data_IF_847263821774
#
_entry.id   IF_847263821774
#
_cell.length_a   1.000
_cell.length_b   1.000
_cell.length_c   1.000
_cell.angle_alpha   90.00
_cell.angle_beta   90.00
_cell.angle_gamma   90.00
#
_symmetry.space_group_name_H-M   'P 1'
#
loop_
_entity.id
_entity.type
_entity.pdbx_description
1 polymer ?
#
# COMPACT_ATOMS: atom_id res chain seq x y z
N UNK A 1 -28.89 -10.61 2.66
CA UNK A 1 -26.73 -11.14 2.60
C UNK A 1 -26.65 -10.90 4.28
N UNK A 2 -25.88 -11.72 4.79
CA UNK A 2 -24.96 -11.53 6.74
C UNK A 2 -24.08 -10.59 5.85
N UNK A 3 -24.08 -9.50 6.94
CA UNK A 3 -23.36 -8.70 6.93
C UNK A 3 -21.88 -9.08 7.35
N UNK A 4 -20.95 -8.29 6.58
CA UNK A 4 -19.48 -9.18 6.98
C UNK A 4 -18.48 -7.75 7.67
N UNK A 5 -18.22 -8.46 9.12
CA UNK A 5 -17.24 -7.37 9.54
C UNK A 5 -16.10 -7.49 9.29
N UNK A 6 -15.61 -6.10 8.58
CA UNK A 6 -14.00 -6.09 8.54
C UNK A 6 -13.55 -4.95 9.70
N UNK A 7 -12.08 -5.70 10.27
CA UNK A 7 -11.65 -5.06 11.01
C UNK A 7 -10.21 -4.48 10.96
N UNK A 8 -10.22 -2.94 10.63
CA UNK A 8 -8.61 -2.42 10.33
C UNK A 8 -7.95 -2.62 11.68
N UNK A 9 -6.43 -3.16 11.53
CA UNK A 9 -5.48 -2.89 12.40
C UNK A 9 -4.70 -2.49 11.81
N UNK A 10 -4.21 -1.19 12.95
CA UNK A 10 -3.00 -0.49 12.53
C UNK A 10 -1.89 -0.22 13.77
N UNK A 11 -0.39 0.13 13.87
CA UNK A 11 0.36 0.74 14.56
C UNK A 11 0.11 1.79 14.41
N UNK A 12 1.20 2.50 15.40
CA UNK A 12 1.48 4.44 15.54
C UNK A 12 2.08 4.79 13.95
N UNK A 13 2.40 3.97 13.66
CA UNK A 13 3.10 3.95 12.93
C UNK A 13 2.56 3.82 11.11
N UNK A 14 1.88 3.61 11.24
CA UNK A 14 0.63 3.11 9.87
C UNK A 14 -0.70 3.49 9.90
N UNK A 15 -1.08 4.51 11.45
CA UNK A 15 -2.12 4.65 12.01
C UNK A 15 -3.06 5.95 10.69
N UNK A 16 -1.99 6.57 9.97
CA UNK A 16 -2.68 7.89 8.90
C UNK A 16 -2.87 6.76 7.44
N UNK A 17 -2.22 5.76 7.11
CA UNK A 17 -2.31 5.27 5.92
C UNK A 17 -3.97 4.26 5.84
N UNK A 18 -4.00 3.91 7.48
CA UNK A 18 -4.97 3.04 7.59
C UNK A 18 -6.20 3.53 7.74
N UNK A 19 -6.30 5.21 8.72
CA UNK A 19 -7.62 5.83 8.46
C UNK A 19 -7.75 6.26 6.94
N UNK A 20 -6.61 6.42 6.10
CA UNK A 20 -6.94 6.73 5.04
C UNK A 20 -7.71 6.06 4.58
N UNK A 21 -7.26 5.05 4.35
CA UNK A 21 -7.77 3.90 3.86
C UNK A 21 -9.31 3.49 4.26
N UNK A 22 -9.44 3.22 5.65
CA UNK A 22 -11.01 3.69 6.15
C UNK A 22 -12.07 4.90 5.86
N UNK A 23 -11.35 5.81 5.16
CA UNK A 23 -11.86 6.91 4.86
C UNK A 23 -12.59 7.00 3.89
N UNK A 24 -11.64 5.77 2.89
CA UNK A 24 -12.07 5.77 1.57
C UNK A 24 -13.00 4.46 1.23
N UNK A 25 -13.51 3.50 2.17
CA UNK A 25 -14.19 2.32 1.74
C UNK A 25 -15.84 3.37 2.99
N UNK A 26 -15.45 3.94 3.78
CA UNK A 26 -16.97 4.21 4.53
C UNK A 26 -17.68 5.45 3.73
N UNK A 27 -17.05 6.23 2.63
CA UNK A 27 -17.69 6.73 1.60
C UNK A 27 -19.17 5.92 1.15
N UNK A 28 -20.43 6.67 1.29
CA UNK A 28 -21.70 6.03 0.79
C UNK A 28 -21.35 4.98 -0.64
N UNK A 29 -20.73 6.07 -1.32
CA UNK A 29 -20.69 5.71 -2.63
C UNK A 29 -20.35 4.29 -3.18
N UNK A 30 -19.62 3.61 -2.30
CA UNK A 30 -19.07 2.24 -2.87
C UNK A 30 -20.05 1.30 -1.53
N UNK A 31 -21.12 1.27 -0.95
CA UNK A 31 -21.70 0.60 -0.42
C UNK A 31 -22.90 0.11 -0.43
N UNK A 32 -23.46 -0.19 -2.22
CA UNK A 32 -24.75 -0.26 -2.53
C UNK A 32 -24.65 -1.46 -3.56
N UNK A 33 -22.93 -2.15 -3.26
CA UNK A 33 -23.06 -3.53 -3.82
C UNK A 33 -22.70 -4.50 -2.74
N UNK A 34 -22.33 -3.87 -1.48
CA UNK A 34 -21.22 -4.77 -0.70
C UNK A 34 -21.78 -4.58 0.77
N UNK A 35 -22.57 -5.99 1.38
CA UNK A 35 -23.10 -5.53 2.87
C UNK A 35 -21.87 -5.68 3.62
N UNK A 36 -20.84 -4.81 3.26
CA UNK A 36 -19.88 -4.60 4.69
C UNK A 36 -19.60 -3.50 5.62
N UNK A 37 -19.11 -3.96 7.07
CA UNK A 37 -19.49 -3.11 8.31
C UNK A 37 -17.96 -3.25 8.53
N UNK A 38 -16.97 -2.03 8.34
CA UNK A 38 -15.77 -1.53 8.72
C UNK A 38 -15.54 -1.27 10.13
N UNK A 39 -14.55 -1.54 11.22
CA UNK A 39 -14.53 -0.98 12.50
C UNK A 39 -12.89 -1.03 12.42
N UNK A 40 -12.59 0.17 13.19
CA UNK A 40 -11.01 0.55 13.13
C UNK A 40 -10.45 0.11 14.60
N UNK A 41 -9.56 -0.32 14.82
CA UNK A 41 -8.98 -0.19 16.17
C UNK A 41 -7.27 -0.42 15.94
N UNK A 42 -6.55 -0.25 17.01
CA UNK A 42 -4.92 0.11 17.01
C UNK A 42 -4.39 -0.74 17.80
N UNK A 43 -3.45 -1.43 17.36
CA UNK A 43 -2.46 -2.68 17.78
C UNK A 43 -2.75 -2.70 19.78
N UNK A 44 -2.39 -1.25 20.21
CA UNK A 44 -2.24 -1.23 21.87
C UNK A 44 -3.36 -1.18 22.32
N UNK A 45 -4.94 -0.57 21.54
CA UNK A 45 -6.12 -1.66 22.15
C UNK A 45 -6.89 -2.81 22.30
N UNK A 46 -5.89 -3.48 21.31
CA UNK A 46 -6.18 -5.07 21.33
C UNK A 46 -5.48 -6.24 22.06
N UNK A 47 -4.69 -5.38 23.08
CA UNK A 47 -4.32 -6.35 24.13
C UNK A 47 -4.89 -7.01 25.00
N UNK A 48 -6.00 -6.35 24.84
CA UNK A 48 -7.05 -6.94 26.32
C UNK A 48 -8.71 -7.51 25.96
N UNK A 49 -8.62 -7.28 24.41
CA UNK A 49 -9.51 -8.03 23.65
C UNK A 49 -9.72 -9.14 22.41
N UNK A 50 -8.38 -9.29 21.93
CA UNK A 50 -8.36 -9.60 20.51
C UNK A 50 -9.04 -11.43 20.69
N UNK A 51 -9.54 -11.79 21.73
CA UNK A 51 -10.23 -13.36 21.83
C UNK A 51 -11.64 -12.80 21.60
N UNK A 52 -12.24 -11.93 21.54
CA UNK A 52 -13.86 -11.55 21.61
C UNK A 52 -14.09 -11.25 20.11
N UNK A 53 -13.07 -11.10 19.26
CA UNK A 53 -13.48 -9.79 17.76
C UNK A 53 -14.48 -11.03 17.63
N UNK A 54 -15.47 -10.62 16.46
CA UNK A 54 -16.24 -11.44 15.49
C UNK A 54 -15.99 -10.68 14.18
N UNK A 55 -14.89 -10.36 14.06
CA UNK A 55 -14.90 -9.54 12.47
C UNK A 55 -14.83 -10.80 11.41
N UNK A 56 -15.10 -11.12 10.13
CA UNK A 56 -14.62 -11.83 9.20
C UNK A 56 -13.61 -12.09 8.89
N UNK A 57 -12.92 -10.51 8.48
CA UNK A 57 -11.65 -10.35 7.90
C UNK A 57 -10.62 -9.45 8.87
N UNK A 58 -9.86 -9.45 8.92
CA UNK A 58 -8.69 -8.33 9.42
C UNK A 58 -7.89 -7.81 8.65
N UNK A 59 -7.85 -6.38 8.20
CA UNK A 59 -7.28 -5.73 7.40
C UNK A 59 -5.66 -5.18 8.24
N UNK A 60 -5.02 -5.50 7.85
CA UNK A 60 -3.50 -5.02 8.56
C UNK A 60 -2.69 -4.23 7.66
N UNK A 61 -2.11 -3.28 8.21
CA UNK A 61 -0.76 -2.27 7.47
C UNK A 61 0.01 -2.36 7.39
N UNK A 62 0.72 -2.85 8.45
CA UNK A 62 2.25 -2.63 9.10
C UNK A 62 2.94 -4.41 9.67
N UNK A 63 3.66 -4.65 8.76
CA UNK A 63 4.38 -6.01 9.00
C UNK A 63 4.03 -6.70 10.74
N UNK A 64 4.96 -5.38 11.48
CA UNK A 64 4.94 -5.34 12.67
C UNK A 64 3.46 -5.93 13.25
N UNK A 65 2.61 -5.09 12.90
CA UNK A 65 1.19 -4.96 13.41
C UNK A 65 1.14 -7.05 12.85
N UNK A 66 1.61 -7.65 12.08
CA UNK A 66 1.31 -8.75 11.36
C UNK A 66 1.91 -9.52 12.07
N UNK A 67 3.02 -9.25 12.53
CA UNK A 67 3.53 -10.34 13.54
C UNK A 67 3.06 -10.63 15.14
N UNK A 68 3.01 -9.17 15.43
CA UNK A 68 2.30 -9.21 16.86
C UNK A 68 0.61 -10.09 17.06
N UNK A 69 -0.15 -9.60 15.82
CA UNK A 69 -1.31 -10.67 15.28
C UNK A 69 -1.39 -11.48 14.97
N UNK A 70 -0.34 -12.48 14.73
CA UNK A 70 -0.36 -13.63 14.00
C UNK A 70 0.25 -14.99 15.52
N UNK A 71 0.66 -14.05 16.83
CA UNK A 71 0.65 -14.43 18.15
C UNK A 71 -0.46 -14.53 18.94
N UNK A 72 -1.85 -14.05 18.46
CA UNK A 72 -2.86 -13.53 19.14
C UNK A 72 -4.35 -14.29 18.34
N UNK A 73 -3.94 -14.44 17.20
CA UNK A 73 -5.25 -14.53 16.37
C UNK A 73 -5.65 -15.79 16.27
N UNK A 74 -6.97 -15.90 16.73
CA UNK A 74 -7.37 -17.42 16.64
C UNK A 74 -8.13 -17.82 15.36
N UNK A 75 -7.59 -19.25 14.98
CA UNK A 75 -7.66 -20.20 13.87
C UNK A 75 -8.78 -19.76 12.84
N UNK A 76 -9.70 -19.09 13.27
CA UNK A 76 -10.94 -18.69 12.47
C UNK A 76 -11.08 -17.04 11.65
N UNK A 77 -10.11 -16.20 11.55
CA UNK A 77 -10.15 -15.28 11.14
C UNK A 77 -9.32 -14.97 9.78
N UNK A 78 -9.53 -14.70 8.22
CA UNK A 78 -8.98 -14.26 7.31
C UNK A 78 -8.04 -12.70 7.51
N UNK A 79 -7.09 -13.02 6.92
CA UNK A 79 -5.93 -12.07 7.01
C UNK A 79 -5.63 -11.34 6.00
N UNK A 80 -5.73 -10.26 5.65
CA UNK A 80 -5.42 -9.56 4.53
C UNK A 80 -4.71 -8.07 4.78
N UNK A 81 -3.50 -8.69 4.41
CA UNK A 81 -2.18 -7.65 4.55
C UNK A 81 -2.21 -6.36 3.28
N UNK A 82 -2.57 -5.33 3.88
CA UNK A 82 -2.42 -4.33 2.87
C UNK A 82 -1.05 -3.31 2.59
N UNK A 83 0.06 -3.07 1.64
CA UNK A 83 1.63 -2.59 2.09
C UNK A 83 1.60 -2.20 0.83
N UNK A 84 2.27 -0.64 0.88
CA UNK A 84 3.09 -0.18 -0.38
C UNK A 84 4.78 -1.08 -0.59
N UNK A 85 5.52 -0.69 -1.36
CA UNK A 85 6.50 -1.12 -1.78
C UNK A 85 7.94 -1.15 -0.36
N UNK A 86 7.22 -0.06 0.32
CA UNK A 86 8.40 -0.11 0.90
C UNK A 86 8.40 -1.08 2.27
N UNK A 87 6.97 -1.30 2.64
CA UNK A 87 6.58 -2.38 3.56
C UNK A 87 6.38 -3.31 3.30
N UNK A 88 6.43 -4.00 2.14
CA UNK A 88 6.30 -5.10 1.81
C UNK A 88 7.52 -5.82 1.74
N UNK A 89 8.80 -5.19 1.95
CA UNK A 89 10.38 -5.95 1.93
C UNK A 89 10.72 -6.96 3.34
N UNK A 90 9.88 -7.02 4.61
CA UNK A 90 9.84 -7.37 5.56
C UNK A 90 9.10 -8.14 5.87
N UNK A 91 7.96 -8.82 4.66
CA UNK A 91 6.99 -9.94 5.27
C UNK A 91 7.30 -10.93 5.30
N UNK A 92 7.65 -12.36 6.56
CA UNK A 92 7.98 -13.23 6.68
C UNK A 92 7.79 -14.29 5.73
N UNK A 93 8.54 -15.31 5.36
CA UNK A 93 7.85 -15.85 4.18
C UNK A 93 6.79 -17.10 4.09
N UNK A 94 6.26 -16.91 5.48
CA UNK A 94 5.39 -17.56 5.87
C UNK A 94 4.34 -17.25 7.15
N UNK A 95 3.25 -16.91 7.14
CA UNK A 95 2.05 -16.29 8.12
C UNK A 95 1.21 -17.03 8.27
N UNK A 96 0.44 -18.18 9.03
CA UNK A 96 -0.70 -18.76 9.26
C UNK A 96 -1.28 -17.63 9.04
N UNK A 97 -2.77 -17.97 8.56
CA UNK A 97 -3.88 -17.37 8.19
C UNK A 97 -3.95 -16.23 6.86
N UNK A 98 -2.84 -15.93 6.82
CA UNK A 98 -2.54 -14.70 6.14
C UNK A 98 -2.88 -15.22 4.35
N UNK A 99 -4.32 -15.04 4.40
CA UNK A 99 -4.73 -15.40 2.77
C UNK A 99 -4.67 -14.42 1.62
N UNK A 100 -4.19 -12.97 1.90
CA UNK A 100 -4.01 -12.51 0.38
C UNK A 100 -3.25 -11.47 1.24
N UNK A 101 -2.24 -10.56 0.25
CA UNK A 101 -1.71 -9.65 0.37
C UNK A 101 -2.04 -8.53 -0.98
N UNK A 102 -2.74 -7.06 -0.77
CA UNK A 102 -3.19 -6.18 -1.53
C UNK A 102 -1.81 -5.49 -1.21
N UNK A 103 -1.15 -5.31 -2.43
CA UNK A 103 0.26 -4.12 -2.26
C UNK A 103 -0.52 -2.83 -3.26
N UNK A 104 -0.40 -1.91 -2.94
CA UNK A 104 -1.16 -0.80 -3.33
C UNK A 104 -0.16 0.35 -4.08
N UNK A 105 -0.02 0.77 -5.22
CA UNK A 105 1.34 1.58 -5.99
C UNK A 105 2.27 0.81 -6.06
N UNK A 106 2.50 -0.56 -5.69
CA UNK A 106 3.55 -1.47 -5.61
C UNK A 106 4.55 -2.24 -7.04
N UNK A 107 5.21 -2.54 -7.31
CA UNK A 107 5.57 -3.28 -7.83
C UNK A 107 6.18 -4.99 -7.57
N UNK A 108 5.43 -5.66 -8.35
CA UNK A 108 5.59 -7.62 -8.17
C UNK A 108 7.10 -7.64 -8.03
N UNK A 109 7.78 -7.17 -9.18
CA UNK A 109 9.18 -7.54 -9.87
C UNK A 109 10.12 -6.96 -9.05
N UNK A 110 9.96 -5.78 -7.97
CA UNK A 110 10.58 -5.44 -6.54
C UNK A 110 10.77 -6.54 -5.78
N UNK A 111 12.05 -6.61 -5.13
CA UNK A 111 12.72 -7.92 -4.68
C UNK A 111 12.65 -7.60 -3.06
N UNK A 112 11.14 -7.64 -2.44
CA UNK A 112 10.60 -7.02 -1.64
C UNK A 112 9.44 -8.40 -1.14
N UNK A 113 9.27 -9.25 -1.89
CA UNK A 113 8.26 -10.53 -1.74
C UNK A 113 8.72 -11.79 -1.31
N UNK A 114 10.56 -11.82 -1.14
CA UNK A 114 11.22 -13.24 -1.43
C UNK A 114 10.32 -14.43 -0.76
N UNK A 115 9.94 -15.45 -1.65
CA UNK A 115 9.31 -16.45 -0.76
C UNK A 115 7.52 -16.29 -0.51
N UNK A 116 7.37 -15.11 -0.90
CA UNK A 116 5.76 -15.00 -0.47
C UNK A 116 4.95 -15.43 -2.11
N UNK A 117 4.17 -16.53 -2.02
CA UNK A 117 3.24 -16.93 -3.48
C UNK A 117 2.79 -15.61 -4.07
N UNK A 118 3.31 -15.66 -5.31
CA UNK A 118 2.33 -14.49 -6.49
C UNK A 118 0.70 -14.31 -6.34
N UNK A 119 0.36 -16.00 -6.35
CA UNK A 119 -1.14 -16.08 -6.12
C UNK A 119 -1.84 -15.66 -5.07
N UNK A 120 -1.29 -14.97 -4.04
CA UNK A 120 -1.42 -14.36 -2.59
C UNK A 120 -1.34 -12.76 -3.05
N UNK A 121 -0.41 -12.60 -4.11
CA UNK A 121 -0.48 -10.84 -3.89
C UNK A 121 -1.82 -10.48 -4.99
N UNK A 122 -2.24 -9.29 -5.05
CA UNK A 122 -2.72 -8.55 -5.90
C UNK A 122 -2.43 -7.26 -5.68
N UNK A 123 -1.94 -6.62 -6.91
CA UNK A 123 -1.59 -5.22 -7.15
C UNK A 123 -2.67 -4.35 -7.24
N UNK A 124 -2.88 -3.35 -6.83
CA UNK A 124 -4.02 -2.50 -7.34
C UNK A 124 -3.17 -0.93 -6.84
N UNK A 125 -3.68 -0.34 -7.80
CA UNK A 125 -3.07 1.47 -8.30
C UNK A 125 -4.36 1.99 -6.97
N UNK A 126 -3.74 2.38 -6.12
CA UNK A 126 -4.71 3.41 -5.14
C UNK A 126 -4.14 4.38 -4.98
N UNK A 127 -4.68 5.59 -5.46
CA UNK A 127 -4.29 6.68 -5.05
C UNK A 127 -4.90 7.22 -3.77
N UNK A 128 -4.19 7.36 -2.27
CA UNK A 128 -4.67 7.39 -0.81
C UNK A 128 -5.17 9.06 -1.12
N UNK A 129 -5.41 9.97 -1.94
CA UNK A 129 -5.48 11.97 -2.01
C UNK A 129 -6.86 11.82 -1.34
N UNK A 130 -7.51 11.64 -0.02
CA UNK A 130 -8.41 12.72 0.48
C UNK A 130 -9.24 13.77 -0.49
N UNK A 131 -10.14 13.90 -1.21
CA UNK A 131 -10.95 15.17 -1.18
C UNK A 131 -11.32 15.62 -0.20
N UNK A 132 -10.35 16.08 0.69
CA UNK A 132 -10.62 17.30 1.89
C UNK A 132 -11.49 18.72 1.50
N UNK A 133 -12.78 18.86 1.02
CA UNK A 133 -13.57 19.31 1.00
C UNK A 133 -13.63 20.57 1.00
N UNK A 134 -13.07 21.30 0.54
CA UNK A 134 -12.31 23.02 0.65
C UNK A 134 -11.50 23.48 0.45
N UNK A 135 -12.25 24.03 -0.97
CA UNK A 135 -11.09 24.98 -1.64
C UNK A 135 -11.26 25.96 -0.55
N UNK A 136 -9.80 26.49 0.28
CA UNK A 136 -9.45 27.65 0.71
C UNK A 136 -8.74 28.38 -0.73
N UNK A 137 -9.28 29.21 -1.41
CA UNK A 137 -8.82 30.10 -2.19
C UNK A 137 -7.77 31.30 -1.07
N UNK A 138 -6.51 30.83 -1.74
CA UNK A 138 -5.68 31.75 -0.95
C UNK A 138 -6.05 33.59 -0.79
N UNK A 139 -6.64 33.90 0.12
CA UNK A 139 -5.77 34.89 0.33
C UNK A 139 -5.36 35.82 0.77
N UNK A 140 -4.82 36.35 -0.83
CA UNK A 140 -4.07 38.02 -0.82
C UNK A 140 -3.62 38.30 -0.09
N UNK A 141 -3.19 38.72 1.25
CA UNK A 141 -2.36 39.60 1.93
C UNK A 141 -1.14 39.71 1.80
N UNK A 142 -0.41 41.01 2.45
CA UNK A 142 0.74 41.08 2.61
C UNK A 142 1.91 40.16 3.48
N UNK A 143 1.29 38.70 3.36
CA UNK A 143 1.70 37.48 4.06
C UNK A 143 2.88 37.11 3.51
N UNK A 144 4.32 36.84 4.27
CA UNK A 144 5.15 36.11 3.69
C UNK A 144 4.88 35.01 3.22
N UNK A 145 5.51 34.49 1.63
CA UNK A 145 4.68 33.57 1.02
C UNK A 145 5.42 31.93 1.61
N UNK A 146 4.25 30.84 2.12
CA UNK A 146 4.98 29.69 3.05
C UNK A 146 5.22 28.89 1.94
N UNK A 147 6.73 27.57 1.97
CA UNK A 147 6.91 27.16 1.04
C UNK A 147 7.09 25.82 1.93
N UNK A 148 6.49 24.58 1.73
CA UNK A 148 6.62 23.41 2.21
C UNK A 148 7.95 22.29 1.30
N UNK A 149 8.81 21.85 1.23
CA UNK A 149 9.89 21.23 1.11
C UNK A 149 9.40 19.78 1.59
N UNK A 150 9.68 18.74 1.30
CA UNK A 150 9.27 17.35 1.51
C UNK A 150 10.72 16.24 0.99
N UNK A 151 11.51 16.02 1.69
CA UNK A 151 12.94 15.38 1.42
C UNK A 151 13.02 14.07 1.13
N UNK A 152 13.18 13.33 0.22
CA UNK A 152 13.56 12.29 0.23
C UNK A 152 14.75 11.62 0.70
N UNK A 153 14.46 10.35 0.89
CA UNK A 153 15.70 9.82 1.66
C UNK A 153 17.33 9.53 0.83
N UNK A 154 16.96 9.77 -0.93
CA UNK A 154 17.86 9.70 -1.94
C UNK A 154 18.45 11.37 -2.15
N UNK A 155 17.91 12.41 -1.76
CA UNK A 155 17.62 14.23 -1.76
C UNK A 155 18.61 14.69 -1.68
N UNK A 156 19.04 14.14 -0.35
CA UNK A 156 20.08 15.52 0.47
C UNK A 156 20.80 16.81 -0.31
N UNK A 157 21.61 15.90 -1.61
CA UNK A 157 22.19 17.06 -2.05
C UNK A 157 21.53 18.03 -2.98
N UNK A 158 20.72 17.85 -3.25
CA UNK A 158 19.21 17.95 -4.02
C UNK A 158 18.73 19.67 -3.10
N UNK A 159 18.50 18.80 -1.73
CA UNK A 159 18.17 19.68 -0.37
C UNK A 159 19.13 20.77 -0.09
N UNK A 160 20.50 20.33 -0.22
CA UNK A 160 21.22 21.92 -0.39
C UNK A 160 21.12 22.64 -0.51
N UNK A 161 20.84 22.19 -2.26
CA UNK A 161 21.08 23.47 -3.14
C UNK A 161 19.62 24.37 -3.03
N UNK A 162 18.16 23.46 -2.52
CA UNK A 162 17.20 24.04 -2.75
C UNK A 162 17.29 25.36 -1.47
N UNK A 163 17.66 24.88 -0.35
CA UNK A 163 18.21 25.38 0.70
C UNK A 163 19.36 26.61 0.68
N UNK A 164 20.11 26.34 -0.16
CA UNK A 164 21.07 27.47 -1.15
C UNK A 164 19.97 28.73 -1.43
N UNK A 165 19.15 28.40 -2.44
CA UNK A 165 18.22 29.04 -2.97
C UNK A 165 17.70 29.98 -2.08
N UNK A 166 16.87 29.31 -0.79
CA UNK A 166 16.03 30.30 -0.37
C UNK A 166 16.91 30.89 0.67
N UNK A 167 17.83 30.31 1.16
CA UNK A 167 18.83 31.43 1.89
C UNK A 167 19.27 32.50 1.17
N UNK A 168 19.17 33.26 0.37
CA UNK A 168 19.42 34.40 -0.29
C UNK A 168 18.01 34.68 -0.73
N UNK A 169 17.20 34.55 -0.33
CA UNK A 169 16.03 34.90 -0.39
C UNK A 169 14.63 34.64 0.66
N UNK A 170 15.35 35.82 1.41
CA UNK A 170 14.78 35.83 3.23
C UNK A 170 13.06 36.23 2.72
N UNK A 171 12.45 36.42 1.69
CA UNK A 171 11.04 37.07 2.03
C UNK A 171 10.11 36.08 1.60
N UNK A 172 11.05 34.41 1.68
CA UNK A 172 9.86 33.20 2.03
C UNK A 172 10.50 32.48 3.03
N UNK A 173 9.18 32.23 3.72
CA UNK A 173 9.51 30.63 4.79
C UNK A 173 9.46 29.58 4.20
N UNK A 174 10.53 28.84 4.51
CA UNK A 174 10.95 27.20 3.69
C UNK A 174 10.40 26.60 5.27
N UNK A 175 9.61 25.31 5.23
CA UNK A 175 9.24 24.84 6.00
C UNK A 175 9.58 23.51 5.64
N UNK A 176 10.90 22.52 5.86
CA UNK A 176 11.58 21.88 5.41
C UNK A 176 10.90 20.26 5.99
N UNK A 177 10.18 19.10 5.93
CA UNK A 177 10.04 17.84 6.66
C UNK A 177 10.82 16.62 5.87
N UNK A 178 11.46 16.44 7.14
CA UNK A 178 12.45 15.19 6.77
C UNK A 178 12.66 14.21 7.83
N UNK A 179 13.77 13.12 7.95
CA UNK A 179 14.19 12.21 9.03
C UNK A 179 14.94 13.20 9.46
N UNK A 180 15.31 13.12 11.03
CA UNK A 180 15.92 13.29 11.64
C UNK A 180 17.13 13.35 11.43
N UNK A 181 17.65 12.11 10.67
CA UNK A 181 19.05 11.84 10.35
C UNK A 181 19.70 13.16 9.47
N UNK A 182 18.38 13.30 8.59
CA UNK A 182 18.88 14.41 7.62
C UNK A 182 18.92 15.84 7.92
N UNK A 183 18.09 16.47 8.56
CA UNK A 183 18.12 17.46 9.49
C UNK A 183 19.71 17.76 10.27
N UNK A 184 20.07 16.42 10.72
CA UNK A 184 21.37 16.60 11.44
C UNK A 184 22.86 17.11 10.38
N UNK A 185 22.53 16.65 9.34
CA UNK A 185 23.45 16.64 8.10
C UNK A 185 23.50 17.85 7.55
N UNK A 186 22.27 18.54 7.20
CA UNK A 186 21.70 20.03 6.89
C UNK A 186 22.25 21.15 8.11
N UNK A 187 22.47 20.49 9.28
CA UNK A 187 22.98 21.81 10.24
C UNK A 187 23.88 22.62 9.74
N UNK A 188 23.38 24.06 9.53
CA UNK A 188 24.59 25.08 9.72
C UNK A 188 24.36 25.07 8.14
N UNK A 189 23.51 24.81 7.83
CA UNK A 189 23.05 24.97 5.95
C UNK A 189 22.25 26.14 5.91
N UNK A 190 21.30 26.96 6.66
CA UNK A 190 20.46 27.03 6.30
C UNK A 190 19.79 28.33 7.54
N UNK A 191 19.26 29.75 7.51
CA UNK A 191 19.35 30.61 8.05
C UNK A 191 17.54 30.43 8.55
N UNK A 192 17.37 32.05 9.72
CA UNK A 192 16.18 32.02 10.38
C UNK A 192 14.85 31.60 9.56
N UNK A 193 14.79 31.70 8.28
CA UNK A 193 13.59 31.40 7.50
C UNK A 193 13.57 30.47 7.33
N UNK A 194 14.32 29.20 7.27
CA UNK A 194 13.84 27.46 6.81
C UNK A 194 13.67 27.19 8.29
N UNK A 195 12.47 26.63 8.31
CA UNK A 195 12.01 25.48 9.90
C UNK A 195 12.50 24.08 9.16
N UNK A 196 12.79 22.98 9.95
CA UNK A 196 12.39 21.77 9.86
C UNK A 196 11.64 20.86 11.22
N UNK A 197 10.94 20.17 10.11
CA UNK A 197 9.90 19.40 10.79
C UNK A 197 10.07 17.92 10.79
N UNK A 198 9.77 16.78 11.56
CA UNK A 198 9.61 15.20 11.43
C UNK A 198 8.69 15.12 9.94
N UNK A 199 9.01 14.08 9.78
CA UNK A 199 7.70 13.45 8.25
C UNK A 199 6.20 13.13 9.01
N UNK A 200 6.37 12.71 10.29
CA UNK A 200 5.69 12.64 10.88
C UNK A 200 4.88 13.37 12.10
N UNK A 201 5.07 14.66 11.76
CA UNK A 201 4.39 15.89 13.08
C UNK A 201 3.36 15.61 12.06
N UNK A 202 2.05 16.50 12.75
CA UNK A 202 1.00 17.25 12.86
C UNK A 202 1.07 18.08 11.97
N UNK A 203 1.43 18.93 11.55
CA UNK A 203 1.94 19.96 10.72
C UNK A 203 2.17 19.42 9.16
N UNK A 204 2.74 17.87 9.10
CA UNK A 204 3.09 17.71 7.93
C UNK A 204 1.89 17.00 7.28
N UNK A 205 0.63 16.88 7.81
CA UNK A 205 -0.42 16.48 7.21
C UNK A 205 -1.67 18.27 6.69
N UNK A 206 -0.82 19.05 7.09
CA UNK A 206 -1.55 20.45 6.60
C UNK A 206 -0.69 20.97 5.46
N UNK A 207 -0.95 20.27 4.10
CA UNK A 207 -0.35 20.89 2.90
C UNK A 207 -0.85 22.08 2.35
N UNK A 208 -2.45 22.47 3.17
CA UNK A 208 -2.88 23.32 2.51
C UNK A 208 -2.76 24.88 2.91
N UNK A 209 -1.66 25.00 3.90
CA UNK A 209 -1.61 26.08 4.82
C UNK A 209 -0.11 26.75 4.27
N UNK A 210 0.12 26.16 2.89
CA UNK A 210 1.31 26.62 1.91
C UNK A 210 0.77 27.23 0.38
N UNK A 211 1.51 27.62 0.13
CA UNK A 211 1.77 28.47 -1.29
C UNK A 211 2.06 27.71 -2.41
N UNK A 212 3.27 27.11 -1.57
CA UNK A 212 3.79 25.93 -2.86
C UNK A 212 4.54 24.83 -2.33
N UNK A 213 4.29 23.97 -2.69
CA UNK A 213 4.67 21.98 -2.46
C UNK A 213 5.70 22.43 -3.43
N UNK A 214 7.37 21.71 -2.73
CA UNK A 214 8.12 21.05 -3.49
C UNK A 214 8.57 19.85 -2.96
N UNK A 215 8.56 18.74 -3.86
CA UNK A 215 9.05 17.49 -3.03
C UNK A 215 8.95 16.39 -5.17
N UNK A 216 8.30 14.89 -4.60
CA UNK A 216 8.30 14.02 -5.64
C UNK A 216 7.06 13.18 -5.41
N UNK A 217 7.31 11.74 -6.04
CA UNK A 217 6.38 10.94 -5.99
C UNK A 217 4.60 11.41 -5.02
N UNK A 218 4.17 10.88 -4.45
CA UNK A 218 2.98 10.75 -3.73
C UNK A 218 2.43 12.58 -2.70
N UNK A 219 3.92 12.79 -2.48
CA UNK A 219 3.71 14.50 -2.21
C UNK A 219 3.18 15.27 -2.97
N UNK A 220 3.58 15.47 -4.02
CA UNK A 220 3.34 16.04 -5.23
C UNK A 220 1.91 15.87 -5.55
N UNK A 221 1.49 14.74 -6.13
CA UNK A 221 0.24 14.31 -6.04
C UNK A 221 -0.88 14.80 -5.28
N UNK A 222 -0.65 14.59 -3.87
CA UNK A 222 -1.72 14.98 -2.59
C UNK A 222 -1.20 16.43 -2.75
N UNK A 223 -0.42 17.33 -2.93
CA UNK A 223 -0.64 18.79 -3.19
C UNK A 223 -1.85 19.27 -4.58
N UNK A 224 -1.15 18.47 -5.65
CA UNK A 224 -2.48 18.88 -6.43
C UNK A 224 -3.70 18.56 -6.39
N UNK A 225 -4.25 17.27 -5.38
CA UNK A 225 -5.57 17.11 -5.28
C UNK A 225 -5.95 18.30 -4.60
N UNK A 226 -5.00 18.34 -3.50
CA UNK A 226 -5.55 19.82 -2.30
C UNK A 226 -5.55 21.28 -3.42
N UNK A 227 -5.04 21.19 -4.09
CA UNK A 227 -5.58 22.73 -5.24
C UNK A 227 -3.71 23.33 -4.92
N UNK A 228 -2.84 23.01 -4.10
CA UNK A 228 -1.94 23.39 -3.93
C UNK A 228 -0.52 23.24 -4.86
N UNK A 229 -0.09 24.61 -5.67
CA UNK A 229 0.84 24.68 -6.07
C UNK A 229 2.36 23.92 -6.37
N UNK A 230 2.68 22.88 -6.76
CA UNK A 230 3.43 21.61 -7.02
C UNK A 230 4.60 21.96 -7.40
N UNK A 231 5.92 21.82 -7.15
CA UNK A 231 7.18 21.71 -8.06
C UNK A 231 7.83 20.71 -7.59
N UNK A 232 8.14 19.87 -8.66
CA UNK A 232 8.49 18.57 -8.95
C UNK A 232 10.28 18.99 -9.07
N UNK A 233 11.04 17.85 -7.49
CA UNK A 233 12.15 18.00 -7.57
C UNK A 233 12.73 16.37 -7.11
N UNK A 234 13.02 15.03 -7.71
CA UNK A 234 13.07 14.11 -7.34
C UNK A 234 14.35 13.65 -7.88
N UNK A 235 13.96 11.68 -7.33
CA UNK A 235 15.46 11.25 -8.09
C UNK A 235 15.73 11.26 -9.54
N UNK A 236 14.83 11.64 -10.10
CA UNK A 236 15.26 11.31 -11.67
C UNK A 236 15.42 13.33 -12.09
N UNK A 237 15.77 14.24 -11.13
CA UNK A 237 15.90 15.36 -11.63
C UNK A 237 15.13 16.32 -11.07
N UNK A 238 15.03 17.57 -11.96
CA UNK A 238 14.57 18.56 -11.79
C UNK A 238 13.42 19.07 -12.53
N UNK A 239 12.15 18.73 -12.37
CA UNK A 239 10.64 18.49 -13.17
C UNK A 239 9.98 20.20 -13.63
N UNK A 240 10.06 20.89 -12.21
CA UNK A 240 9.87 22.34 -12.25
C UNK A 240 8.42 22.45 -11.84
N UNK A 241 7.20 23.36 -12.50
CA UNK A 241 6.29 23.27 -11.66
C UNK A 241 5.48 22.48 -12.69
N UNK A 242 3.89 22.03 -11.76
CA UNK A 242 3.03 21.04 -12.24
C UNK A 242 2.18 22.36 -13.01
N UNK A 243 1.30 22.21 -13.81
CA UNK A 243 0.57 23.04 -14.66
C UNK A 243 -0.14 21.69 -15.68
N UNK A 244 -1.43 22.47 -16.07
CA UNK A 244 -2.76 21.46 -16.71
C UNK A 244 -2.14 20.73 -17.81
N UNK A 245 -1.00 21.37 -18.72
CA UNK A 245 -0.31 21.45 -19.65
C UNK A 245 0.24 19.68 -19.52
N UNK A 246 0.61 20.16 -18.53
CA UNK A 246 2.07 19.01 -18.33
C UNK A 246 1.71 18.05 -16.88
N UNK A 247 0.53 18.21 -16.69
CA UNK A 247 0.29 17.43 -15.29
C UNK A 247 -0.05 15.79 -15.97
N UNK A 248 -0.54 15.78 -16.75
CA UNK A 248 -0.48 14.04 -17.65
C UNK A 248 0.65 13.29 -17.96
N UNK A 249 1.70 14.23 -18.06
CA UNK A 249 3.23 13.41 -18.10
C UNK A 249 3.91 13.19 -17.16
N UNK A 250 3.60 14.04 -15.69
CA UNK A 250 3.52 14.00 -14.46
C UNK A 250 2.99 12.53 -13.70
N UNK A 251 2.27 12.85 -14.21
CA UNK A 251 0.74 11.70 -13.53
C UNK A 251 1.54 10.38 -14.24
N UNK A 252 1.77 9.78 -15.11
CA UNK A 252 2.24 8.67 -16.16
C UNK A 252 3.75 8.87 -15.53
N UNK A 253 4.61 9.30 -15.01
CA UNK A 253 5.53 9.88 -14.50
C UNK A 253 6.16 9.34 -12.77
N UNK A 254 4.92 9.54 -12.38
CA UNK A 254 4.62 9.80 -10.95
C UNK A 254 5.93 10.44 -10.31
N UNK A 255 5.45 11.61 -10.51
CA UNK A 255 5.69 12.91 -10.49
C UNK A 255 7.80 12.84 -9.42
N UNK A 256 8.62 11.63 -10.19
CA UNK A 256 9.68 11.38 -10.22
C UNK A 256 11.09 12.52 -9.79
N UNK A 257 10.70 13.60 -10.60
CA UNK A 257 11.76 14.48 -11.16
C UNK A 257 11.28 15.01 -12.57
N UNK A 258 12.38 15.39 -13.82
CA UNK A 258 12.10 15.45 -15.10
C UNK A 258 11.76 14.88 -15.92
N UNK A 259 10.64 14.93 -16.57
CA UNK A 259 9.90 14.30 -17.48
C UNK A 259 11.07 13.64 -18.43
N UNK A 260 11.07 12.12 -18.88
CA UNK A 260 12.16 11.71 -19.43
C UNK A 260 13.30 12.00 -18.64
N UNK A 261 13.05 12.17 -17.73
CA UNK A 261 15.02 12.24 -16.71
C UNK A 261 15.64 10.39 -16.55
N UNK A 262 16.77 10.55 -15.89
CA UNK A 262 17.37 9.57 -15.40
C UNK A 262 17.35 9.53 -13.72
N UNK A 263 17.23 8.35 -13.72
CA UNK A 263 17.65 7.93 -11.82
C UNK A 263 19.00 8.58 -11.65
N UNK A 264 19.00 9.56 -10.62
CA UNK A 264 20.49 10.23 -9.79
C UNK A 264 21.15 11.06 -10.91
N UNK A 265 20.18 11.68 -11.73
CA UNK A 265 20.29 13.21 -12.46
C UNK A 265 20.76 14.27 -11.73
N UNK A 266 21.67 14.89 -12.28
CA UNK A 266 22.36 15.79 -10.91
C UNK A 266 21.23 17.28 -11.49
N UNK A 267 21.21 17.59 -10.62
CA UNK A 267 20.36 19.20 -10.53
C UNK A 267 21.02 20.20 -10.36
N UNK A 268 21.55 21.25 -11.67
CA UNK A 268 22.27 22.37 -11.74
C UNK A 268 21.19 23.37 -10.75
N UNK A 269 22.36 24.04 -10.14
CA UNK A 269 21.54 25.14 -9.00
C UNK A 269 21.49 26.44 -9.51
N UNK A 270 21.96 26.86 -11.00
CA UNK A 270 21.27 27.94 -11.89
C UNK A 270 20.15 27.62 -12.27
N UNK A 271 19.52 26.57 -12.68
CA UNK A 271 18.50 25.93 -13.46
C UNK A 271 17.81 25.88 -12.26
N UNK A 272 17.80 25.47 -11.29
CA UNK A 272 16.98 25.30 -9.95
C UNK A 272 16.58 26.66 -9.75
N UNK A 273 17.09 27.62 -9.57
CA UNK A 273 16.95 29.16 -9.11
C UNK A 273 15.99 29.95 -10.45
N UNK A 274 16.27 29.66 -11.44
CA UNK A 274 15.85 30.25 -12.87
C UNK A 274 14.44 29.43 -12.82
N UNK A 275 13.85 28.08 -12.32
CA UNK A 275 12.61 27.60 -12.57
C UNK A 275 11.61 27.62 -11.41
N UNK A 276 12.71 27.77 -9.84
CA UNK A 276 12.16 28.40 -8.84
C UNK A 276 11.46 29.97 -9.10
N UNK A 277 12.07 31.00 -9.65
CA UNK A 277 11.83 32.16 -10.07
C UNK A 277 10.86 32.55 -10.87
N UNK A 278 10.56 31.64 -12.26
CA UNK A 278 9.33 31.28 -12.89
C UNK A 278 7.93 30.47 -12.00
N UNK A 279 8.39 29.63 -11.47
CA UNK A 279 7.15 28.95 -10.59
C UNK A 279 6.52 29.94 -9.61
N UNK A 280 7.36 30.91 -8.94
CA UNK A 280 6.84 31.93 -8.06
C UNK A 280 6.03 33.12 -8.90
N UNK A 281 6.70 33.44 -9.44
CA UNK A 281 5.93 34.35 -10.62
C UNK A 281 4.34 33.79 -11.20
N UNK A 282 4.11 32.75 -11.58
CA UNK A 282 3.60 31.75 -12.28
C UNK A 282 1.96 31.73 -11.06
N UNK A 283 2.20 31.38 -9.95
CA UNK A 283 1.94 31.08 -8.42
C UNK A 283 1.15 32.51 -8.15
N UNK A 284 2.00 33.61 -8.36
CA UNK A 284 1.39 35.05 -7.85
C UNK A 284 0.52 35.67 -9.08
N UNK A 285 0.86 35.68 -10.33
CA UNK A 285 0.08 35.75 -11.49
C UNK A 285 -1.38 35.42 -11.22
N UNK A 286 -1.00 33.50 -10.90
CA UNK A 286 -2.64 32.77 -10.68
C UNK A 286 -3.22 33.49 -9.50
N UNK A 287 -2.56 33.86 -8.25
CA UNK A 287 -3.35 34.08 -6.91
C UNK A 287 -4.06 35.69 -7.17
N UNK A 288 -3.33 36.48 -8.12
CA UNK A 288 -3.67 37.73 -8.48
C UNK A 288 -5.45 37.37 -9.52
N UNK A 289 -5.37 36.17 -10.22
CA UNK A 289 -6.57 36.12 -11.05
C UNK A 289 -7.88 35.11 -10.38
N UNK A 290 -7.21 34.86 -9.49
CA UNK A 290 -8.15 33.63 -8.67
C UNK A 290 -8.16 32.23 -9.05
N UNK A 291 -7.17 31.85 -10.27
CA UNK A 291 -7.26 30.92 -11.24
C UNK A 291 -6.05 29.34 -10.26
N UNK A 292 -6.43 28.59 -10.21
CA UNK A 292 -5.81 27.54 -9.80
C UNK A 292 -4.79 27.18 -11.41
N UNK A 293 -3.17 27.03 -11.04
CA UNK A 293 -2.22 26.66 -11.68
C UNK A 293 -2.60 25.12 -12.55
N UNK A 294 -3.39 24.42 -11.94
CA UNK A 294 -3.72 22.83 -12.44
C UNK A 294 -5.47 22.85 -12.67
N UNK A 295 -5.76 22.59 -14.15
CA UNK A 295 -7.44 22.56 -13.68
C UNK A 295 -8.01 21.56 -12.82
N UNK A 296 -9.10 22.16 -12.12
CA UNK A 296 -9.70 21.13 -11.17
C UNK A 296 -10.31 19.87 -11.88
N UNK A 297 -10.69 20.15 -13.10
CA UNK A 297 -11.69 19.02 -13.78
C UNK A 297 -10.39 18.04 -14.40
N UNK A 298 -9.53 18.30 -14.30
CA UNK A 298 -8.08 17.55 -14.97
C UNK A 298 -7.82 16.53 -14.05
N UNK A 299 -7.59 17.25 -12.41
CA UNK A 299 -7.23 16.75 -11.81
C UNK A 299 -8.22 15.44 -11.42
N UNK A 300 -9.62 15.85 -11.16
CA UNK A 300 -10.36 14.61 -11.48
C UNK A 300 -10.17 13.97 -12.11
N UNK A 301 -10.45 14.20 -13.01
CA UNK A 301 -10.38 13.23 -14.80
C UNK A 301 -9.49 11.88 -14.37
N UNK A 302 -7.74 12.83 -13.51
CA UNK A 302 -6.77 11.70 -13.97
C UNK A 302 -6.74 10.86 -12.27
N UNK A 303 -7.09 11.89 -11.43
CA UNK A 303 -7.20 11.19 -10.07
C UNK A 303 -8.48 10.51 -8.94
N UNK A 304 -9.68 10.80 -9.62
CA UNK A 304 -11.15 10.81 -9.27
C UNK A 304 -11.39 9.33 -9.61
N UNK A 305 -11.22 8.93 -11.22
CA UNK A 305 -12.38 7.67 -11.78
C UNK A 305 -10.78 6.79 -11.22
N UNK A 306 -9.70 6.82 -11.14
CA UNK A 306 -8.75 5.76 -10.86
C UNK A 306 -9.02 5.18 -9.68
N UNK A 307 -9.60 5.66 -8.75
CA UNK A 307 -9.86 5.64 -7.41
C UNK A 307 -11.02 4.84 -6.89
N UNK A 308 -11.94 4.96 -7.80
CA UNK A 308 -13.09 4.21 -7.36
C UNK A 308 -12.85 2.59 -8.26
N UNK A 309 -12.38 2.80 -9.33
CA UNK A 309 -12.15 1.55 -10.02
C UNK A 309 -11.30 0.46 -9.01
N UNK A 310 -10.32 1.08 -8.08
CA UNK A 310 -9.07 0.63 -7.96
C UNK A 310 -10.10 0.21 -6.03
N UNK A 311 -10.70 0.60 -5.28
CA UNK A 311 -11.72 0.76 -4.16
C UNK A 311 -12.15 -0.51 -4.80
N UNK A 312 -12.90 -0.52 -5.86
CA UNK A 312 -13.95 -1.73 -6.61
C UNK A 312 -12.72 -2.97 -6.26
N UNK A 313 -12.30 -3.14 -6.95
CA UNK A 313 -11.03 -3.79 -7.04
C UNK A 313 -10.66 -4.71 -5.90
N UNK A 314 -10.56 -3.55 -4.41
CA UNK A 314 -10.12 -3.96 -3.45
C UNK A 314 -11.46 -4.75 -2.74
N UNK A 315 -12.71 -3.99 -2.94
CA UNK A 315 -14.29 -5.15 -2.49
C UNK A 315 -14.33 -6.14 -3.16
N UNK A 316 -13.62 -6.66 -4.26
CA UNK A 316 -13.80 -7.56 -5.06
C UNK A 316 -12.71 -8.86 -4.43
N UNK A 317 -11.56 -8.28 -4.35
CA UNK A 317 -10.51 -8.97 -3.91
C UNK A 317 -10.78 -9.14 -1.88
N UNK A 318 -11.80 -8.70 -1.14
CA UNK A 318 -12.19 -9.16 0.26
C UNK A 318 -13.38 -9.60 -0.07
N UNK A 319 -14.32 -9.29 -1.03
CA UNK A 319 -15.59 -10.28 -1.21
C UNK A 319 -15.10 -12.30 -1.60
N UNK A 320 -14.63 -12.05 -2.75
CA UNK A 320 -13.62 -13.41 -3.05
C UNK A 320 -13.02 -13.64 -1.48
N UNK A 321 -11.85 -13.35 -1.07
CA UNK A 321 -11.30 -14.05 -0.02
C UNK A 321 -12.65 -14.44 1.12
N UNK A 322 -13.67 -14.07 1.52
CA UNK A 322 -14.91 -14.57 2.10
C UNK A 322 -15.11 -15.75 1.61
N UNK A 323 -15.27 -15.09 0.56
CA UNK A 323 -16.57 -16.58 -0.01
C UNK A 323 -15.49 -17.27 0.11
N UNK A 324 -13.80 -17.57 -0.71
CA UNK A 324 -13.47 -18.70 -0.59
C UNK A 324 -12.82 -19.73 0.45
N UNK A 325 -12.80 -18.63 1.75
CA UNK A 325 -13.11 -19.41 3.10
C UNK A 325 -14.48 -19.86 3.75
N UNK A 326 -15.14 -19.10 3.39
CA UNK A 326 -16.56 -20.00 3.66
C UNK A 326 -16.81 -21.20 2.77
N UNK A 327 -16.43 -21.47 1.60
CA UNK A 327 -16.13 -22.53 1.00
C UNK A 327 -15.26 -23.66 1.31
N UNK A 328 -14.38 -22.97 2.14
CA UNK A 328 -13.16 -24.05 2.38
C UNK A 328 -13.77 -24.95 4.21
N UNK A 329 -14.92 -23.75 4.38
CA UNK A 329 -14.91 -24.27 5.79
C UNK A 329 -16.50 -25.12 5.73
N UNK A 330 -17.25 -25.07 4.56
CA UNK A 330 -18.23 -25.38 4.27
C UNK A 330 -17.99 -27.14 3.80
N UNK A 331 -18.44 -27.73 4.89
CA UNK A 331 -18.21 -29.63 4.49
C UNK A 331 -19.07 -29.94 2.81
N UNK A 332 -20.29 -29.17 2.67
CA UNK A 332 -20.88 -29.53 1.29
C UNK A 332 -20.57 -29.17 -0.04
N UNK A 333 -19.76 -28.00 0.00
CA UNK A 333 -18.49 -27.64 -1.01
C UNK A 333 -17.38 -28.00 -0.77
N UNK A 334 -17.10 -27.95 0.42
CA UNK A 334 -15.78 -28.50 0.07
C UNK A 334 -14.77 -29.62 -1.11
N UNK A 335 -15.51 -30.45 -1.39
CA UNK A 335 -15.05 -31.44 -2.03
C UNK A 335 -15.52 -31.35 -3.45
N UNK A 336 -15.84 -29.96 -3.60
CA UNK A 336 -16.02 -29.42 -5.01
C UNK A 336 -14.89 -28.62 -5.11
N UNK A 337 -13.77 -28.06 -4.38
CA UNK A 337 -12.86 -27.17 -4.46
C UNK A 337 -11.61 -27.93 -5.44
N UNK A 338 -11.06 -27.04 -6.13
CA UNK A 338 -9.77 -27.07 -6.53
C UNK A 338 -8.73 -27.45 -5.82
N UNK A 339 -7.90 -28.27 -5.71
CA UNK A 339 -6.00 -27.81 -4.88
C UNK A 339 -5.05 -27.68 -6.24
N UNK A 340 -4.50 -26.83 -5.10
CA UNK A 340 -3.57 -26.12 -6.34
C UNK A 340 -2.14 -26.12 -5.11
N UNK A 341 -1.21 -26.88 -5.78
CA UNK A 341 0.34 -26.43 -5.08
C UNK A 341 0.78 -25.20 -5.03
N UNK A 342 1.23 -24.58 -3.94
CA UNK A 342 1.70 -22.63 -5.18
C UNK A 342 2.86 -23.14 -5.02
N UNK A 343 3.08 -22.27 -6.06
CA UNK A 343 4.10 -22.22 -7.17
C UNK A 343 5.66 -21.74 -6.61
N UNK A 344 5.79 -21.27 -4.99
CA UNK A 344 7.09 -21.34 -4.54
C UNK A 344 7.34 -22.55 -3.89
N UNK A 345 6.47 -23.40 -3.83
CA UNK A 345 6.43 -24.86 -2.69
C UNK A 345 6.89 -26.04 -3.56
N UNK A 346 8.16 -26.51 -2.83
CA UNK A 346 8.47 -27.99 -3.57
C UNK A 346 8.78 -28.58 -2.37
N UNK A 347 7.98 -30.17 -2.71
CA UNK A 347 8.35 -30.92 -1.84
C UNK A 347 10.31 -31.79 -1.94
N UNK A 348 10.78 -32.19 -1.20
CA UNK A 348 12.26 -33.15 -1.94
C UNK A 348 12.31 -34.29 -0.50
N UNK A 349 12.82 -35.25 -0.71
CA UNK A 349 13.18 -36.31 -0.12
C UNK A 349 14.17 -36.72 0.04
N UNK A 350 14.41 -36.13 1.72
CA UNK A 350 16.12 -36.23 2.44
C UNK A 350 16.35 -37.87 2.97
N UNK A 351 16.48 -38.34 2.74
CA UNK A 351 16.78 -39.91 3.55
C UNK A 351 15.59 -40.56 3.57
N UNK A 352 14.62 -40.31 5.05
CA UNK A 352 13.85 -41.30 5.22
C UNK A 352 12.22 -39.55 5.15
N UNK A 353 12.94 -38.71 4.93
CA UNK A 353 12.49 -37.49 5.77
C UNK A 353 11.66 -36.77 4.29
N UNK A 354 10.41 -36.63 4.30
CA UNK A 354 9.57 -35.86 3.51
C UNK A 354 9.78 -34.22 3.83
N UNK A 355 10.68 -33.38 2.83
CA UNK A 355 10.64 -31.55 3.88
C UNK A 355 9.90 -31.07 2.33
N UNK A 356 8.97 -29.54 2.92
CA UNK A 356 8.82 -28.92 2.02
C UNK A 356 9.47 -27.62 2.53
N UNK A 357 9.76 -27.47 1.35
CA UNK A 357 10.75 -25.92 1.14
C UNK A 357 10.14 -25.25 0.41
N UNK A 358 10.40 -23.57 0.86
CA UNK A 358 10.22 -22.42 -0.17
C UNK A 358 11.16 -22.47 -1.49
N UNK A 359 10.76 -22.95 -2.55
CA UNK A 359 12.05 -23.27 -3.59
C UNK A 359 12.41 -21.91 -4.04
N UNK A 360 12.09 -20.40 -3.97
CA UNK A 360 13.09 -19.41 -3.85
C UNK A 360 14.23 -19.07 -3.04
N UNK A 361 13.70 -18.91 -1.98
CA UNK A 361 14.57 -19.05 -0.41
C UNK A 361 15.00 -19.71 -0.07
N UNK A 362 14.78 -21.20 -0.36
CA UNK A 362 15.67 -22.42 0.22
C UNK A 362 15.09 -22.78 1.85
N UNK A 363 14.26 -22.01 1.79
CA UNK A 363 13.77 -22.10 3.55
C UNK A 363 12.79 -23.82 3.65
N UNK A 364 12.71 -24.03 5.22
CA UNK A 364 12.36 -24.95 5.22
C UNK A 364 10.99 -24.90 5.71
N UNK A 365 9.62 -24.79 5.34
CA UNK A 365 8.16 -25.14 5.76
C UNK A 365 7.49 -25.71 6.40
N UNK A 366 8.09 -27.01 6.49
CA UNK A 366 7.88 -28.45 7.50
C UNK A 366 8.13 -29.76 6.65
N UNK A 367 7.72 -30.68 7.61
CA UNK A 367 8.09 -31.60 7.35
C UNK A 367 6.84 -33.17 6.95
N UNK A 368 6.47 -33.74 6.12
CA UNK A 368 5.64 -34.53 5.92
C UNK A 368 5.82 -36.05 6.27
N UNK A 369 5.30 -36.79 6.94
CA UNK A 369 5.49 -38.05 7.28
C UNK A 369 5.21 -38.80 5.77
N UNK A 370 5.24 -40.55 6.02
CA UNK A 370 4.91 -41.24 4.65
C UNK A 370 3.44 -41.19 4.06
N UNK A 371 2.78 -40.96 4.98
CA UNK A 371 1.15 -40.99 4.35
C UNK A 371 0.92 -39.24 4.59
N UNK A 372 1.31 -38.65 4.63
CA UNK A 372 1.08 -37.10 4.02
C UNK A 372 1.47 -36.92 2.96
N UNK A 373 3.00 -37.31 2.80
CA UNK A 373 3.34 -37.13 1.41
C UNK A 373 2.76 -38.18 0.40
N UNK A 374 2.36 -38.95 0.50
CA UNK A 374 1.20 -39.48 -0.31
C UNK A 374 0.33 -38.39 -0.87
N UNK A 375 -0.64 -37.82 0.09
CA UNK A 375 -1.42 -37.19 -0.01
C UNK A 375 -0.79 -36.06 -0.87
N UNK A 376 -0.13 -35.20 -0.03
CA UNK A 376 0.41 -34.07 -1.23
C UNK A 376 0.83 -34.36 -2.18
N UNK A 377 1.59 -35.21 -2.81
CA UNK A 377 2.35 -35.82 -4.30
C UNK A 377 0.82 -35.68 -4.86
N UNK A 378 -0.24 -35.81 -4.75
CA UNK A 378 -1.36 -35.65 -5.83
C UNK A 378 -2.05 -34.74 -5.81
N UNK A 379 -1.55 -33.81 -4.59
CA UNK A 379 -1.85 -32.42 -5.03
C UNK A 379 -1.54 -31.53 -5.99
N UNK A 380 -0.54 -31.75 -6.71
CA UNK A 380 0.67 -31.05 -7.60
C UNK A 380 -0.19 -31.01 -9.17
N UNK A 381 -1.55 -31.90 -9.03
CA UNK A 381 -1.52 -32.10 -10.58
C UNK A 381 -3.31 -31.34 -10.76
N UNK A 382 -3.77 -30.40 -9.92
CA UNK A 382 -4.95 -29.71 -10.35
C UNK A 382 -6.17 -30.32 -9.96
N UNK A 383 -6.44 -31.24 -9.45
CA UNK A 383 -7.43 -31.70 -8.82
C UNK A 383 -8.67 -31.61 -7.97
N UNK A 384 -9.99 -31.85 -7.87
CA UNK A 384 -10.70 -31.73 -6.93
C UNK A 384 -10.45 -32.20 -5.45
N UNK A 385 -10.86 -31.68 -4.65
CA UNK A 385 -10.80 -32.43 -3.13
C UNK A 385 -11.64 -33.83 -3.40
N UNK A 386 -12.93 -34.03 -4.22
CA UNK A 386 -13.68 -35.27 -4.32
C UNK A 386 -12.61 -36.57 -5.16
N UNK A 387 -11.84 -35.77 -5.98
CA UNK A 387 -11.11 -36.38 -6.92
C UNK A 387 -9.72 -37.11 -6.22
N UNK A 388 -9.43 -36.30 -4.90
CA UNK A 388 -8.34 -36.81 -4.03
C UNK A 388 -8.93 -37.87 -2.95
N UNK A 389 -10.01 -37.84 -2.70
CA UNK A 389 -10.27 -38.78 -1.91
C UNK A 389 -10.63 -40.14 -2.52
N UNK A 390 -11.12 -39.42 -3.85
CA UNK A 390 -10.83 -41.56 -4.69
C UNK A 390 -9.73 -41.59 -4.97
N UNK A 391 -8.29 -40.88 -5.04
CA UNK A 391 -7.08 -41.49 -5.21
C UNK A 391 -6.67 -42.25 -4.34
N UNK A 392 -6.93 -41.67 -2.74
CA UNK A 392 -6.55 -41.83 -1.75
C UNK A 392 -7.44 -42.93 -1.08
N UNK A 393 -7.79 -43.74 -0.90
CA UNK A 393 -9.20 -44.22 -0.35
C UNK A 393 -8.55 -45.11 1.06
N UNK A 394 -7.41 -45.30 0.86
CA UNK A 394 -6.92 -46.05 1.93
C UNK A 394 -6.67 -45.44 3.16
N UNK A 395 -7.22 -43.90 3.35
CA UNK A 395 -6.91 -42.41 3.97
C UNK A 395 -8.82 -42.35 4.46
N UNK A 396 -8.41 -41.80 5.93
CA UNK A 396 -10.08 -41.35 5.96
C UNK A 396 -10.42 -39.72 5.68
N UNK A 397 -11.68 -39.79 4.95
CA UNK A 397 -11.64 -38.31 4.48
C UNK A 397 -12.09 -36.95 5.56
N UNK A 398 -12.44 -36.94 6.29
CA UNK A 398 -12.19 -36.13 7.62
C UNK A 398 -10.28 -35.83 7.90
N UNK A 399 -9.22 -37.02 7.90
CA UNK A 399 -7.90 -36.81 7.80
C UNK A 399 -7.33 -36.06 6.87
N UNK A 400 -7.84 -36.29 5.42
CA UNK A 400 -7.57 -35.74 4.56
C UNK A 400 -7.52 -34.16 4.71
N UNK A 401 -8.97 -34.01 4.93
CA UNK A 401 -9.54 -32.48 4.68
C UNK A 401 -9.07 -31.64 5.96
N UNK A 402 -8.66 -31.92 7.39
CA UNK A 402 -7.93 -31.45 7.97
C UNK A 402 -6.73 -30.95 8.06
N UNK A 403 -6.15 -32.36 7.01
CA UNK A 403 -4.77 -31.98 6.51
C UNK A 403 -4.72 -31.28 5.42
N UNK A 404 -5.69 -31.05 4.48
CA UNK A 404 -5.62 -30.07 3.12
C UNK A 404 -5.68 -28.45 3.65
N UNK A 405 -6.71 -28.43 4.90
CA UNK A 405 -7.14 -27.20 5.58
C UNK A 405 -5.84 -26.49 6.14
N UNK A 406 -5.34 -27.63 7.04
CA UNK A 406 -3.62 -27.59 7.71
C UNK A 406 -2.82 -26.98 6.42
N UNK A 407 -2.94 -27.09 5.58
CA UNK A 407 -1.46 -27.15 4.49
C UNK A 407 -2.40 -25.86 3.83
N UNK A 408 -3.61 -25.37 3.58
CA UNK A 408 -3.98 -24.05 2.98
C UNK A 408 -3.74 -22.80 4.38
N UNK A 409 -4.14 -23.45 5.33
CA UNK A 409 -3.76 -22.27 6.34
C UNK A 409 -2.16 -21.54 6.35
N UNK A 410 -1.31 -22.73 6.01
CA UNK A 410 0.04 -22.37 6.01
C UNK A 410 0.48 -21.87 4.59
N UNK A 411 -0.46 -21.62 4.22
CA UNK A 411 -0.33 -20.83 2.41
C UNK A 411 0.92 -21.99 1.35
N UNK A 412 0.64 -23.32 1.45
CA UNK A 412 1.45 -24.30 1.04
C UNK A 412 0.14 -24.96 -0.06
N UNK A 413 -0.80 -25.03 0.18
CA UNK A 413 -1.59 -25.10 -1.06
C UNK A 413 -3.12 -24.43 -1.24
N UNK A 414 -3.36 -23.77 -2.34
CA UNK A 414 -4.45 -23.04 -2.73
C UNK A 414 -5.66 -24.10 -2.97
N UNK A 415 -6.98 -23.68 -2.15
CA UNK A 415 -7.96 -24.03 -2.14
C UNK A 415 -9.13 -23.44 -2.85
N UNK A 416 -9.44 -23.55 -4.43
CA UNK A 416 -10.32 -22.55 -4.86
C UNK A 416 -11.54 -23.47 -5.51
N UNK A 417 -12.72 -22.34 -5.13
CA UNK A 417 -13.84 -22.52 -6.02
C UNK A 417 -13.75 -22.91 -7.36
N UNK A 418 -14.54 -24.04 -7.88
CA UNK A 418 -14.44 -24.23 -9.23
C UNK A 418 -15.55 -22.87 -9.79
N UNK A 419 -14.89 -22.21 -10.19
CA UNK A 419 -15.45 -20.82 -11.27
C UNK A 419 -16.84 -21.14 -11.77
N UNK A 420 -17.46 -22.40 -11.68
CA UNK A 420 -18.82 -22.91 -12.42
C UNK A 420 -19.86 -22.80 -11.98
N UNK A 421 -19.94 -22.50 -9.95
CA UNK A 421 -20.58 -21.74 -9.36
C UNK A 421 -20.89 -20.24 -9.34
N UNK A 422 -21.46 -20.06 -10.42
CA UNK A 422 -21.85 -18.64 -10.60
C UNK A 422 -23.58 -19.02 -10.00
N UNK A 423 -23.44 -18.82 -8.60
CA UNK A 423 -24.19 -18.66 -7.35
C UNK A 423 -25.22 -17.72 -8.32
N UNK A 424 -26.78 -18.31 -8.13
CA UNK A 424 -27.96 -17.34 -8.52
C UNK A 424 -28.62 -16.90 -7.35
#
# INVERSE_FOLDING_TARGET
MKMISILIIANENSIEYANDFYNLFISPIYHSDYNFSFNFETISSLNTGLHQSTASIMIVFNPETLFQLHRKIKINQSIIYICNDENGRNLPPTLPYLNKIIMVNGNVESHSFWGTPIELISVIPLNFIHKTSGLKHAQTSDKVMKIRYDIGNEELLTAKKVIKIFNHNPSYQLDIFTKELNEFMLKGFYNENINFYPLNSNESQNITDYDLFIGSDNGIARAIVMHVPAFVVGSHGLGGIVESENLEHYYRTGFKGRIGGILGEEVPVKLLEILFSDAIEKIELHNKNGLALVNPDKVEELFGDSNEISIKKILDVLDYTIRKRHSILDPVIFDSLSIKVNSYIKSICYGQEHIIINNITGRLIGTLNDDEYQIFSKCGQSITVAKLHELTPDFEREDINDFLIQLWENSIVDLTPNTLFKYG
#
